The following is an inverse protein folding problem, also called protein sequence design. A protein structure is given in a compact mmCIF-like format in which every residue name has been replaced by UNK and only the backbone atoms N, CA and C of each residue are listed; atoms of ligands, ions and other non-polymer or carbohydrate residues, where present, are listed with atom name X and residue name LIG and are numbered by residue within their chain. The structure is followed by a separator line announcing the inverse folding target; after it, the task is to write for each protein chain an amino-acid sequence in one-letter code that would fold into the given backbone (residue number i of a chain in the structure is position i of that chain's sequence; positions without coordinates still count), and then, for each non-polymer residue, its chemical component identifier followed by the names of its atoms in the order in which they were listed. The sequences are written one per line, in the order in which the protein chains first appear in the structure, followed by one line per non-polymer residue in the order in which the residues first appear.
data_IF_154692402855
#
_entry.id   IF_154692402855
#
_cell.length_a   1.000
_cell.length_b   1.000
_cell.length_c   1.000
_cell.angle_alpha   90.00
_cell.angle_beta   90.00
_cell.angle_gamma   90.00
#
_symmetry.space_group_name_H-M   'P 1'
#
loop_
_entity.id
_entity.type
_entity.pdbx_description
1 polymer ?
#
# COMPACT_ATOMS: atom_id res chain seq x y z
N UNK A 1 -16.70 20.56 -16.20
CA UNK A 1 -16.88 19.20 -16.86
C UNK A 1 -15.88 18.21 -16.35
N UNK A 2 -16.77 17.26 -16.46
CA UNK A 2 -15.83 16.36 -15.23
C UNK A 2 -14.76 15.37 -16.58
N UNK A 3 -15.04 15.54 -18.09
CA UNK A 3 -14.60 15.26 -19.07
C UNK A 3 -13.14 16.22 -19.05
N UNK A 4 -13.39 17.03 -19.18
CA UNK A 4 -12.23 18.32 -19.34
C UNK A 4 -11.02 17.58 -17.95
N UNK A 5 -11.58 17.61 -17.18
CA UNK A 5 -10.77 17.42 -15.72
C UNK A 5 -9.87 15.88 -16.11
N UNK A 6 -10.81 15.44 -16.49
CA UNK A 6 -10.06 13.91 -17.02
C UNK A 6 -9.35 14.16 -17.91
N UNK A 7 -9.20 14.62 -18.73
CA UNK A 7 -8.04 14.52 -19.98
C UNK A 7 -7.03 15.43 -19.44
N UNK A 8 -7.16 16.54 -18.40
CA UNK A 8 -6.15 17.91 -17.68
C UNK A 8 -5.04 15.80 -16.93
N UNK A 9 -6.14 15.20 -16.50
CA UNK A 9 -5.37 14.33 -15.50
C UNK A 9 -4.66 13.37 -16.25
N UNK A 10 -4.98 12.89 -17.28
CA UNK A 10 -4.10 12.12 -18.22
C UNK A 10 -3.25 12.90 -18.38
N UNK A 11 -2.95 14.35 -19.11
CA UNK A 11 -1.84 14.82 -19.24
C UNK A 11 -0.75 14.84 -18.08
N UNK A 12 -1.67 15.45 -17.13
CA UNK A 12 -0.60 15.60 -15.64
C UNK A 12 -1.32 15.45 -14.31
N UNK A 13 -1.50 14.40 -13.79
CA UNK A 13 -1.74 13.99 -12.78
C UNK A 13 -1.59 14.61 -11.77
N UNK A 14 -0.99 15.86 -11.68
CA UNK A 14 -1.07 16.94 -10.30
C UNK A 14 -2.24 17.79 -10.84
N UNK A 15 -2.52 17.93 -12.05
CA UNK A 15 -4.37 18.73 -12.50
C UNK A 15 -5.10 18.83 -11.44
N UNK A 16 -4.99 17.49 -10.84
CA UNK A 16 -5.75 16.92 -9.38
C UNK A 16 -6.39 18.17 -8.38
N UNK A 17 -5.20 19.02 -8.40
CA UNK A 17 -5.08 20.01 -7.19
C UNK A 17 -6.41 21.10 -7.83
N UNK A 18 -6.32 21.55 -8.85
CA UNK A 18 -7.44 21.99 -9.49
C UNK A 18 -8.64 21.65 -9.87
N UNK A 19 -8.75 20.28 -9.42
CA UNK A 19 -9.83 19.29 -9.69
C UNK A 19 -11.59 19.24 -8.43
N UNK A 20 -12.65 19.51 -8.54
CA UNK A 20 -13.35 19.93 -7.65
C UNK A 20 -13.36 18.70 -6.47
N UNK A 21 -13.35 19.12 -5.22
CA UNK A 21 -13.57 17.88 -4.25
C UNK A 21 -14.37 16.65 -4.49
N UNK A 22 -15.57 16.25 -4.82
CA UNK A 22 -16.17 15.32 -5.22
C UNK A 22 -15.33 14.78 -6.54
N UNK A 23 -14.28 15.24 -6.88
CA UNK A 23 -13.34 14.10 -8.30
C UNK A 23 -12.44 13.80 -7.50
N UNK A 24 -11.68 14.73 -6.27
CA UNK A 24 -10.40 14.46 -5.31
C UNK A 24 -11.03 13.47 -4.92
N UNK A 25 -11.89 13.12 -4.08
CA UNK A 25 -12.66 12.03 -3.47
C UNK A 25 -12.72 10.82 -4.11
N UNK A 26 -12.77 11.12 -5.36
CA UNK A 26 -13.40 9.54 -6.18
C UNK A 26 -12.04 8.60 -6.37
N UNK A 27 -11.90 7.23 -5.67
CA UNK A 27 -11.08 6.50 -5.80
C UNK A 27 -10.34 6.33 -7.38
N UNK A 28 -11.56 5.99 -8.38
CA UNK A 28 -11.21 5.30 -9.95
C UNK A 28 -10.35 6.80 -10.30
N UNK A 29 -10.90 7.98 -10.04
CA UNK A 29 -10.33 9.34 -11.04
C UNK A 29 -8.49 9.48 -10.17
N UNK A 30 -8.40 9.13 -8.60
CA UNK A 30 -7.10 8.87 -8.01
C UNK A 30 -6.71 8.65 -8.35
N UNK A 31 -6.64 6.92 -8.83
CA UNK A 31 -6.15 5.63 -9.33
C UNK A 31 -5.61 6.28 -11.00
N UNK A 32 -6.46 6.75 -11.68
CA UNK A 32 -5.94 7.13 -12.96
C UNK A 32 -4.79 8.47 -13.04
N UNK A 33 -4.57 9.41 -11.87
CA UNK A 33 -4.17 10.15 -11.53
C UNK A 33 -2.53 9.65 -11.13
N UNK A 34 -2.92 8.87 -10.63
CA UNK A 34 -1.83 8.31 -9.32
C UNK A 34 -0.45 7.40 -10.55
N UNK A 35 -1.11 6.95 -11.56
CA UNK A 35 -0.63 6.44 -12.88
C UNK A 35 0.14 7.02 -13.47
N UNK A 36 -0.25 8.21 -13.80
CA UNK A 36 0.34 9.31 -14.54
C UNK A 36 1.90 9.92 -14.07
N UNK A 37 1.17 10.81 -12.04
CA UNK A 37 1.89 11.36 -11.42
C UNK A 37 1.61 10.79 -10.05
N UNK A 38 2.51 10.29 -9.50
CA UNK A 38 2.55 9.72 -7.89
C UNK A 38 2.11 10.68 -6.98
N UNK A 39 2.62 12.08 -7.52
CA UNK A 39 2.15 12.82 -6.08
C UNK A 39 0.95 13.03 -6.27
N UNK A 40 -0.12 12.61 -7.03
CA UNK A 40 -1.47 13.14 -7.15
C UNK A 40 -2.33 12.58 -5.57
N UNK A 41 -1.49 11.61 -5.16
CA UNK A 41 -2.67 11.58 -3.85
C UNK A 41 -2.34 11.87 -3.08
N UNK A 42 -1.74 13.10 -2.94
CA UNK A 42 -1.34 14.44 -2.33
C UNK A 42 -2.32 15.29 -1.94
N UNK A 43 -3.51 14.66 -2.98
CA UNK A 43 -4.53 16.21 -3.31
C UNK A 43 -5.88 14.83 -3.01
N UNK A 44 -5.34 13.57 -2.86
CA UNK A 44 -6.96 12.74 -2.70
C UNK A 44 -7.43 13.44 -1.36
N UNK A 45 -8.86 12.92 -1.49
CA UNK A 45 -9.53 13.01 -0.01
C UNK A 45 -8.53 12.17 1.67
N UNK A 46 -8.80 12.98 2.55
CA UNK A 46 -7.75 12.53 3.57
C UNK A 46 -8.70 10.80 3.80
N UNK A 47 -10.48 10.75 3.49
CA UNK A 47 -11.24 9.56 3.79
C UNK A 47 -10.43 8.37 2.64
N UNK A 48 -10.01 8.87 1.68
CA UNK A 48 -9.34 7.99 0.82
C UNK A 48 -7.75 7.57 1.17
N UNK A 49 -7.07 8.64 1.53
CA UNK A 49 -5.67 8.16 2.43
C UNK A 49 -5.77 7.13 3.71
N UNK A 50 -6.86 7.29 4.47
CA UNK A 50 -6.75 6.44 5.48
C UNK A 50 -7.80 5.19 4.85
N UNK A 51 -8.23 4.81 3.33
CA UNK A 51 -8.76 4.06 3.35
C UNK A 51 -7.64 2.65 3.14
N UNK A 52 -7.50 1.53 4.04
CA UNK A 52 -6.76 0.24 3.59
C UNK A 52 -6.53 0.02 2.18
N UNK A 53 -8.01 -0.65 1.83
CA UNK A 53 -7.76 -1.16 0.52
C UNK A 53 -7.44 -0.30 -0.67
N UNK A 54 -7.97 1.47 -0.64
CA UNK A 54 -8.10 2.17 -1.54
C UNK A 54 -5.88 2.39 -1.33
N UNK A 55 -5.25 2.31 -0.43
CA UNK A 55 -3.92 2.63 -0.09
C UNK A 55 -3.10 1.02 -0.73
N UNK A 56 -3.67 -0.04 -0.52
CA UNK A 56 -3.15 -0.75 -0.83
C UNK A 56 -3.42 -0.94 -2.30
N UNK A 57 -4.32 -0.79 -3.50
CA UNK A 57 -4.62 -0.61 -4.57
C UNK A 57 -3.41 0.39 -5.47
N UNK A 58 -3.09 1.45 -4.84
CA UNK A 58 -2.51 2.58 -4.90
C UNK A 58 -0.64 2.44 -4.65
N UNK A 59 -0.46 1.32 -3.60
CA UNK A 59 1.10 1.07 -3.51
C UNK A 59 1.20 -0.57 -4.61
N UNK A 60 0.31 -0.68 -4.87
CA UNK A 60 0.70 -1.57 -6.10
C UNK A 60 1.17 -1.28 -6.95
N UNK A 61 0.56 0.27 -7.87
CA UNK A 61 1.20 1.41 -9.10
C UNK A 61 3.04 1.97 -8.42
N UNK A 62 2.78 2.18 -7.41
CA UNK A 62 3.71 2.91 -6.72
C UNK A 62 4.14 2.89 -5.62
N UNK A 63 5.53 2.25 -4.91
CA UNK A 63 5.74 2.35 -3.44
C UNK A 63 5.57 3.36 -2.69
N UNK A 64 6.29 4.68 -3.60
CA UNK A 64 6.17 6.06 -3.09
C UNK A 64 5.14 6.86 -2.89
N UNK A 65 3.66 6.49 -2.97
CA UNK A 65 2.41 6.95 -2.81
C UNK A 65 2.44 6.60 -0.99
N UNK A 66 3.06 6.12 -0.89
CA UNK A 66 2.93 5.49 0.93
C UNK A 66 3.17 7.00 2.14
N UNK A 67 4.06 7.45 0.94
CA UNK A 67 4.42 9.29 1.87
C UNK A 67 3.00 9.50 2.01
N UNK A 68 2.19 9.82 0.95
CA UNK A 68 1.00 10.64 1.55
C UNK A 68 0.10 9.58 1.97
N UNK A 69 -0.08 8.32 2.21
CA UNK A 69 -0.99 7.81 3.39
C UNK A 69 -1.09 7.91 4.33
N UNK A 70 -2.38 7.70 5.19
CA UNK A 70 -2.43 8.24 6.43
C UNK A 70 -0.97 7.20 7.39
N UNK A 71 -1.15 7.49 7.88
CA UNK A 71 -0.34 7.20 9.39
C UNK A 71 -0.62 5.42 9.80
N UNK A 72 -1.64 5.36 9.95
CA UNK A 72 -2.30 3.67 10.06
C UNK A 72 -1.76 3.12 9.13
N UNK A 73 -2.10 3.48 7.61
CA UNK A 73 -1.58 2.78 6.68
C UNK A 73 -0.04 2.31 6.52
N UNK A 74 0.40 3.66 7.20
CA UNK A 74 2.08 3.36 6.75
C UNK A 74 2.34 2.63 8.29
N UNK A 75 2.03 1.86 9.07
CA UNK A 75 1.89 1.02 9.96
C UNK A 75 1.59 -0.45 10.07
N UNK A 76 0.80 -0.78 8.51
CA UNK A 76 -0.07 -1.34 8.67
C UNK A 76 0.66 -2.61 8.20
N UNK A 77 1.43 -3.35 8.94
CA UNK A 77 2.56 -4.40 8.64
C UNK A 77 2.16 -5.01 7.32
N UNK A 78 0.91 -5.75 6.88
CA UNK A 78 0.16 -6.57 5.86
C UNK A 78 0.44 -5.81 4.46
N UNK A 79 0.64 -4.82 4.46
CA UNK A 79 0.71 -3.46 3.61
C UNK A 79 2.16 -3.44 3.20
N UNK A 80 2.76 -3.08 4.66
CA UNK A 80 4.28 -3.17 4.17
C UNK A 80 4.62 -4.39 3.54
N UNK A 81 5.09 -5.69 4.02
CA UNK A 81 5.37 -6.68 3.33
C UNK A 81 4.89 -6.98 2.22
N UNK A 82 3.62 -6.79 1.80
CA UNK A 82 3.64 -6.61 0.55
C UNK A 82 4.19 -5.47 -0.24
N UNK A 83 4.49 -4.49 -0.06
CA UNK A 83 4.74 -3.30 -0.48
C UNK A 83 6.45 -3.62 -1.05
N UNK A 84 7.03 -3.92 0.19
CA UNK A 84 8.69 -4.47 0.54
C UNK A 84 8.78 -5.77 -0.65
N UNK A 85 7.65 -6.79 -0.80
CA UNK A 85 8.19 -7.96 -1.80
C UNK A 85 7.90 -7.76 -3.48
N UNK A 86 6.67 -6.16 -3.23
CA UNK A 86 6.94 -5.92 -5.21
C UNK A 86 7.86 -5.20 -5.28
N UNK A 87 8.12 -3.96 -4.21
CA UNK A 87 8.97 -2.85 -4.81
C UNK A 87 10.55 -3.05 -4.17
N UNK A 88 10.84 -3.75 -3.20
CA UNK A 88 12.03 -3.88 -2.79
C UNK A 88 12.03 -3.19 -0.95
N UNK A 89 13.10 -2.85 -0.80
CA UNK A 89 13.68 -2.12 0.32
C UNK A 89 13.47 -0.92 0.37
N UNK A 90 13.12 -0.36 -0.62
CA UNK A 90 12.82 1.17 -1.05
C UNK A 90 11.40 1.91 -0.36
N UNK A 91 10.72 0.78 -0.19
CA UNK A 91 9.32 1.03 0.52
C UNK A 91 9.65 1.40 1.94
N UNK A 92 10.98 0.77 2.69
CA UNK A 92 11.50 1.18 3.75
C UNK A 92 11.56 2.57 4.39
N UNK A 93 11.61 3.88 3.73
CA UNK A 93 11.60 5.11 3.84
C UNK A 93 10.66 5.77 3.83
N UNK A 94 9.57 5.29 3.78
CA UNK A 94 8.44 5.67 3.78
C UNK A 94 7.40 5.09 5.23
N UNK A 95 7.90 4.21 5.88
CA UNK A 95 7.41 3.74 7.35
C UNK A 95 7.24 4.52 7.89
N UNK A 96 6.22 4.39 9.33
CA UNK A 96 5.95 5.49 9.83
C UNK A 96 7.26 5.15 10.99
N UNK A 97 7.69 6.27 11.72
CA UNK A 97 8.86 6.16 12.76
C UNK A 97 8.69 5.30 13.33
N UNK A 98 7.48 4.79 14.01
CA UNK A 98 7.25 3.90 15.05
C UNK A 98 7.61 2.33 14.94
N UNK A 99 7.83 1.92 13.42
CA UNK A 99 8.36 1.03 12.53
C UNK A 99 9.64 0.68 12.48
N UNK A 100 10.41 1.75 12.82
CA UNK A 100 12.20 1.40 12.05
C UNK A 100 12.68 0.80 13.41
N UNK A 101 12.72 0.79 14.44
CA UNK A 101 13.34 -0.48 15.15
C UNK A 101 12.91 -1.69 14.87
N UNK A 102 11.76 -2.30 13.97
CA UNK A 102 11.06 -2.98 13.75
C UNK A 102 11.59 -3.30 12.11
N UNK A 103 12.33 -2.34 11.46
CA UNK A 103 12.32 -2.82 9.88
C UNK A 103 13.42 -4.21 9.22
N UNK A 104 14.11 -4.26 10.27
CA UNK A 104 14.68 -5.35 10.38
C UNK A 104 13.95 -6.70 10.36
N UNK A 105 12.71 -6.64 11.25
CA UNK A 105 11.87 -7.88 11.21
C UNK A 105 11.04 -8.04 9.66
N UNK A 106 10.52 -6.72 9.29
CA UNK A 106 10.08 -6.38 7.70
C UNK A 106 10.66 -6.80 6.93
N UNK A 107 11.72 -6.53 6.75
CA UNK A 107 12.43 -6.90 5.61
C UNK A 107 12.98 -8.87 5.10
N UNK A 108 13.07 -9.13 6.97
CA UNK A 108 13.02 -10.71 7.00
C UNK A 108 11.58 -11.21 6.53
N UNK A 109 10.74 -10.73 7.06
CA UNK A 109 9.41 -10.97 6.59
C UNK A 109 8.97 -11.22 5.03
N UNK A 110 9.51 -10.54 4.63
CA UNK A 110 9.29 -9.78 2.94
C UNK A 110 9.86 -11.11 2.03
N UNK A 111 11.33 -11.87 3.00
CA UNK A 111 12.02 -12.75 1.94
C UNK A 111 11.67 -13.87 2.35
N UNK A 112 10.64 -14.50 3.74
CA UNK A 112 10.08 -15.59 3.81
C UNK A 112 9.15 -15.86 3.15
N UNK A 113 9.15 -16.76 2.26
CA UNK A 113 7.91 -17.48 1.51
C UNK A 113 6.90 -18.68 2.60
N UNK A 114 7.68 -18.79 3.99
CA UNK A 114 6.97 -19.74 4.49
C UNK A 114 6.53 -19.06 5.73
N UNK A 115 4.97 -19.58 6.26
CA UNK A 115 4.67 -19.16 7.09
C UNK A 115 5.02 -19.95 8.91
N UNK A 116 6.11 -20.68 8.31
CA UNK A 116 6.73 -21.36 9.19
C UNK A 116 7.88 -20.61 10.19
N UNK A 117 8.80 -20.25 9.38
CA UNK A 117 10.02 -19.18 9.81
C UNK A 117 9.52 -18.12 10.39
N UNK A 118 8.23 -17.58 10.39
CA UNK A 118 7.48 -17.03 11.21
C UNK A 118 7.66 -16.99 12.52
N UNK A 119 7.30 -18.19 12.61
CA UNK A 119 7.22 -19.02 14.60
C UNK A 119 8.60 -19.12 14.99
N UNK A 120 9.93 -19.50 14.30
CA UNK A 120 11.22 -19.45 15.21
C UNK A 120 11.77 -18.03 14.92
N UNK A 121 11.32 -17.10 14.26
CA UNK A 121 11.57 -15.66 14.86
C UNK A 121 11.15 -14.87 16.11
N UNK A 122 10.06 -15.05 16.34
CA UNK A 122 9.34 -14.93 17.33
C UNK A 122 10.01 -15.50 18.99
N UNK A 123 10.87 -16.62 18.50
CA UNK A 123 11.09 -17.14 20.23
C UNK A 123 12.41 -16.27 20.64
N UNK A 124 12.55 -14.91 19.95
CA UNK A 124 13.60 -14.02 20.74
C UNK A 124 13.26 -12.65 20.28
N UNK A 125 11.90 -12.40 20.36
CA UNK A 125 11.40 -10.74 19.96
C UNK A 125 10.66 -10.87 21.37
N UNK A 126 10.11 -9.73 22.06
CA UNK A 126 8.94 -9.61 23.12
C UNK A 126 7.60 -9.40 22.65
N UNK A 127 7.40 -10.11 21.32
CA UNK A 127 6.00 -9.75 20.93
C UNK A 127 5.22 -11.41 21.54
N UNK A 128 3.60 -10.52 22.11
CA UNK A 128 2.99 -11.46 22.64
C UNK A 128 2.65 -12.54 21.42
N UNK A 129 2.45 -14.09 22.03
CA UNK A 129 1.90 -14.95 20.81
C UNK A 129 0.88 -14.48 19.65
N UNK A 130 -0.06 -13.92 20.45
CA UNK A 130 -1.44 -13.30 20.11
C UNK A 130 -1.10 -11.79 19.00
N UNK A 131 -0.08 -11.44 18.85
CA UNK A 131 0.31 -10.20 17.97
C UNK A 131 0.89 -11.43 16.37
N UNK A 132 1.41 -12.08 17.36
CA UNK A 132 2.42 -13.15 16.28
C UNK A 132 1.37 -13.79 14.95
N UNK A 133 0.83 -13.99 15.99
CA UNK A 133 -0.64 -15.05 15.54
C UNK A 133 -1.56 -13.66 14.35
N UNK A 134 -2.11 -13.22 15.03
CA UNK A 134 -2.83 -11.78 14.33
C UNK A 134 -2.02 -11.45 13.29
N UNK A 135 -0.85 -11.37 13.48
CA UNK A 135 0.35 -11.06 11.62
C UNK A 135 0.19 -12.20 11.08
N UNK A 136 0.30 -12.99 11.77
CA UNK A 136 0.41 -14.88 10.13
C UNK A 136 -0.88 -14.54 9.77
N UNK A 137 -2.10 -14.52 10.53
CA UNK A 137 -3.45 -14.81 9.76
C UNK A 137 -3.92 -13.61 8.87
N UNK A 138 -3.10 -12.51 9.20
CA UNK A 138 -3.16 -11.50 8.00
C UNK A 138 -2.35 -11.47 6.45
N UNK A 139 -1.37 -11.94 7.04
CA UNK A 139 -0.25 -12.47 6.16
C UNK A 139 -0.75 -13.49 5.20
N UNK A 140 -1.43 -14.30 5.74
CA UNK A 140 -1.70 -15.27 5.13
C UNK A 140 -3.15 -14.99 4.55
N UNK A 141 -3.98 -14.16 4.97
CA UNK A 141 -4.89 -14.01 3.82
C UNK A 141 -4.42 -12.88 2.73
N UNK A 142 -3.46 -12.22 3.16
CA UNK A 142 -3.13 -11.05 2.20
C UNK A 142 -2.36 -12.09 0.72
N UNK A 143 -1.70 -12.83 0.98
CA UNK A 143 -1.24 -13.97 -0.07
C UNK A 143 -2.12 -14.16 -0.83
N UNK A 144 -3.44 -14.91 -0.46
CA UNK A 144 -4.77 -15.05 -1.51
C UNK A 144 -4.84 -13.70 -2.32
N UNK A 145 -5.27 -13.14 -1.55
CA UNK A 145 -5.79 -11.42 -2.35
C UNK A 145 -4.53 -11.41 -3.13
N UNK A 146 -3.50 -11.43 -3.12
CA UNK A 146 -2.33 -11.15 -4.25
C UNK A 146 -2.43 -12.48 -5.70
N UNK A 147 -2.77 -13.89 -5.01
CA UNK A 147 -2.80 -14.82 -5.92
C UNK A 147 -4.08 -13.95 -6.58
N UNK A 148 -5.47 -14.08 -6.36
CA UNK A 148 -6.22 -13.74 -6.83
C UNK A 148 -6.21 -13.04 -7.62
N UNK A 149 -5.69 -11.21 -7.50
CA UNK A 149 -5.74 -10.53 -8.19
C UNK A 149 -4.09 -10.28 -9.54
N UNK A 150 -3.34 -11.32 -9.38
CA UNK A 150 -2.42 -11.57 -10.25
C UNK A 150 -3.48 -12.53 -11.36
N UNK A 151 -4.06 -13.95 -10.58
CA UNK A 151 -5.28 -14.49 -12.03
C UNK A 151 -5.95 -13.73 -12.64
N UNK A 152 -6.57 -12.42 -11.96
CA UNK A 152 -7.51 -11.41 -12.45
C UNK A 152 -6.77 -10.51 -14.08
N UNK A 153 -5.56 -10.14 -13.27
CA UNK A 153 -4.86 -9.35 -14.32
C UNK A 153 -3.87 -10.26 -15.26
N UNK A 154 -3.87 -11.68 -14.90
CA UNK A 154 -2.97 -12.62 -16.06
C UNK A 154 -4.34 -13.13 -17.64
N UNK A 155 -5.67 -12.65 -16.98
CA UNK A 155 -6.85 -13.10 -17.73
C UNK A 155 -7.42 -12.35 -19.04
N UNK A 156 -6.68 -11.21 -19.13
CA UNK A 156 -6.62 -10.04 -19.73
C UNK A 156 -5.80 -9.65 -21.05
N UNK A 157 -4.97 -10.62 -21.13
CA UNK A 157 -4.40 -10.62 -22.48
C UNK A 157 -4.74 -11.50 -23.62
#
# INVERSE_FOLDING_TARGET
DRDIAMEAIRQNGLALEFAAEALRANPDIILEAVRVSHGALSFASETLRANPQFVFQVVNLCPCALEWAAAEARADLGLLVHALRLHGRGVLSYVSSDLHPHIGLLSHLASCSDAEALTCMFQGYSYSQREVMALKDRVAALEKEVEHLRREQGRGK
#
